data_IF_046529666129
#
_entry.id   IF_046529666129
#
_cell.length_a   1.000
_cell.length_b   1.000
_cell.length_c   1.000
_cell.angle_alpha   90.00
_cell.angle_beta   90.00
_cell.angle_gamma   90.00
#
_symmetry.space_group_name_H-M   'P 1'
#
loop_
_entity.id
_entity.type
_entity.pdbx_description
1 polymer ?
#
# COMPACT_ATOMS: atom_id res chain seq x y z
N UNK A 1 -5.24 21.02 -9.32
CA UNK A 1 -4.72 20.41 -9.31
C UNK A 1 -4.63 19.19 -8.02
N UNK A 2 -3.92 20.22 -6.85
CA UNK A 2 -3.96 19.59 -5.71
C UNK A 2 -5.36 18.28 -4.96
N UNK A 3 -6.16 18.79 -5.45
CA UNK A 3 -7.08 17.65 -5.50
C UNK A 3 -7.46 16.71 -6.20
N UNK A 4 -7.03 16.65 -7.58
CA UNK A 4 -6.54 15.83 -8.13
C UNK A 4 -5.59 14.72 -7.90
N UNK A 5 -4.39 15.07 -6.77
CA UNK A 5 -3.39 14.61 -6.71
C UNK A 5 -3.60 13.37 -5.50
N UNK A 6 -4.92 14.63 -4.70
CA UNK A 6 -5.30 13.53 -3.65
C UNK A 6 -6.37 12.61 -3.84
N UNK A 7 -7.00 12.55 -4.88
CA UNK A 7 -7.87 12.07 -5.72
C UNK A 7 -6.94 10.47 -6.26
N UNK A 8 -5.81 10.94 -6.56
CA UNK A 8 -5.07 9.99 -7.14
C UNK A 8 -4.59 9.11 -6.23
N UNK A 9 -3.72 9.66 -5.05
CA UNK A 9 -3.68 8.97 -3.77
C UNK A 9 -4.31 8.15 -3.45
N UNK A 10 -5.50 8.39 -3.22
CA UNK A 10 -7.18 8.02 -2.69
C UNK A 10 -7.19 6.88 -3.34
N UNK A 11 -7.05 6.86 -4.68
CA UNK A 11 -7.40 5.31 -5.61
C UNK A 11 -6.06 4.60 -5.19
N UNK A 12 -5.07 5.35 -5.38
CA UNK A 12 -3.59 4.28 -5.18
C UNK A 12 -3.92 3.13 -3.79
N UNK A 13 -4.54 3.52 -2.71
CA UNK A 13 -4.75 3.64 -1.54
C UNK A 13 -5.80 2.52 -1.44
N UNK A 14 -6.95 2.65 -2.39
CA UNK A 14 -8.15 2.18 -2.49
C UNK A 14 -8.05 0.79 -3.56
N UNK A 15 -6.55 0.84 -5.03
CA UNK A 15 -6.81 -0.41 -5.16
C UNK A 15 -6.08 -0.85 -4.68
N UNK A 16 -5.51 -0.56 -3.57
CA UNK A 16 -4.32 -1.68 -3.16
C UNK A 16 -5.10 -2.54 -2.00
N UNK A 17 -6.02 -1.65 -1.53
CA UNK A 17 -7.17 -2.35 -0.42
C UNK A 17 -7.87 -3.54 -1.29
N UNK A 18 -8.52 -3.04 -2.52
CA UNK A 18 -9.50 -4.17 -3.24
C UNK A 18 -8.25 -5.39 -3.82
N UNK A 19 -6.87 -5.13 -3.92
CA UNK A 19 -6.20 -6.12 -4.05
C UNK A 19 -5.76 -7.01 -3.39
N UNK A 20 -5.83 -6.92 -1.88
CA UNK A 20 -5.66 -7.68 -0.90
C UNK A 20 -6.62 -8.43 -0.57
N UNK A 21 -8.34 -7.92 -0.90
CA UNK A 21 -9.35 -8.58 -0.55
C UNK A 21 -9.51 -9.80 -1.67
N UNK A 22 -8.99 -9.55 -2.72
CA UNK A 22 -9.26 -10.52 -4.20
C UNK A 22 -8.46 -11.40 -4.52
N UNK A 23 -6.61 -11.26 -3.37
CA UNK A 23 -6.14 -11.81 -3.52
C UNK A 23 -6.46 -13.05 -2.74
N UNK A 24 -5.43 -14.32 -3.85
CA UNK A 24 -5.66 -15.72 -3.52
C UNK A 24 -4.02 -16.37 -4.25
N UNK A 25 -3.58 -17.60 -4.27
CA UNK A 25 -2.96 -17.98 -4.34
C UNK A 25 -2.22 -17.84 -5.88
N UNK A 26 -3.02 -17.44 -6.84
CA UNK A 26 -2.07 -17.03 -8.32
C UNK A 26 -2.39 -15.52 -8.54
N UNK A 27 -2.63 -15.05 -7.60
CA UNK A 27 -2.42 -13.51 -7.74
C UNK A 27 -1.52 -13.04 -6.38
N UNK A 28 -0.63 -13.54 -5.70
CA UNK A 28 -0.08 -13.34 -4.57
C UNK A 28 1.48 -12.89 -5.09
N UNK A 29 1.84 -13.22 -6.10
CA UNK A 29 3.02 -12.50 -6.77
C UNK A 29 2.42 -11.23 -7.56
N UNK A 30 1.53 -11.03 -8.13
CA UNK A 30 1.10 -9.93 -8.92
C UNK A 30 1.02 -9.17 -7.19
N UNK A 31 0.39 -9.11 -6.20
CA UNK A 31 0.28 -8.39 -4.99
C UNK A 31 1.17 -7.76 -4.53
N UNK A 32 2.54 -8.68 -4.52
CA UNK A 32 3.48 -7.97 -4.09
C UNK A 32 4.53 -6.90 -5.16
N UNK A 33 4.24 -6.89 -6.28
CA UNK A 33 4.32 -5.92 -7.07
C UNK A 33 3.64 -5.01 -6.95
N UNK A 34 2.12 -5.23 -7.07
CA UNK A 34 1.32 -4.27 -6.69
C UNK A 34 1.04 -2.88 -5.58
N UNK A 35 1.52 -3.80 -4.37
CA UNK A 35 2.25 -2.86 -3.08
C UNK A 35 3.67 -1.82 -3.08
N UNK A 36 4.23 -2.25 -4.12
CA UNK A 36 5.56 -1.80 -4.44
C UNK A 36 5.15 -0.74 -5.30
N UNK A 37 4.52 -0.88 -6.20
CA UNK A 37 4.38 0.00 -7.34
C UNK A 37 3.39 1.21 -6.89
N UNK A 38 1.99 0.59 -5.66
CA UNK A 38 1.33 2.03 -5.39
C UNK A 38 2.41 2.64 -4.28
N UNK A 39 3.10 1.56 -3.55
CA UNK A 39 4.12 2.44 -1.99
C UNK A 39 5.16 3.70 -2.88
N UNK A 40 5.44 3.18 -3.76
CA UNK A 40 6.58 3.49 -4.81
C UNK A 40 5.97 5.15 -5.60
N UNK A 41 4.72 4.91 -5.56
CA UNK A 41 4.42 5.95 -6.33
C UNK A 41 3.93 7.02 -5.31
N UNK A 42 3.72 6.94 -4.11
CA UNK A 42 2.89 7.54 -3.18
C UNK A 42 3.93 8.06 -2.27
N UNK A 43 5.10 7.57 -2.40
CA UNK A 43 6.49 8.42 -1.72
C UNK A 43 7.38 9.34 -2.50
N UNK A 44 6.58 8.97 -4.11
CA UNK A 44 7.45 10.22 -5.02
C UNK A 44 6.46 11.45 -5.05
N UNK A 45 5.52 11.29 -4.25
CA UNK A 45 4.24 12.07 -4.73
C UNK A 45 4.74 13.11 -3.37
N UNK A 46 4.81 12.67 -2.16
CA UNK A 46 4.89 12.93 -0.92
C UNK A 46 5.85 13.40 -0.21
N UNK A 47 5.77 14.48 0.34
CA UNK A 47 7.35 14.98 1.24
C UNK A 47 7.96 14.09 2.24
N UNK A 48 8.79 13.54 2.00
CA UNK A 48 9.45 12.70 2.85
C UNK A 48 9.50 13.03 4.12
N UNK A 49 8.85 12.12 5.26
CA UNK A 49 8.91 11.95 6.21
C UNK A 49 8.62 10.69 7.02
N UNK A 50 9.50 10.78 8.39
CA UNK A 50 9.28 9.04 9.12
C UNK A 50 8.32 8.26 9.41
N UNK A 51 7.27 9.61 9.25
CA UNK A 51 6.17 8.61 9.06
C UNK A 51 5.34 7.71 8.01
N UNK A 52 6.12 8.27 6.94
CA UNK A 52 5.29 8.13 5.87
C UNK A 52 6.57 7.01 5.72
N UNK A 53 7.30 6.76 5.63
CA UNK A 53 8.54 5.59 5.46
C UNK A 53 8.15 4.66 6.52
N UNK A 54 8.24 4.65 7.73
CA UNK A 54 7.80 3.22 8.85
C UNK A 54 6.49 3.24 7.85
N UNK A 55 5.30 3.58 7.78
CA UNK A 55 4.12 3.13 7.01
C UNK A 55 4.17 2.48 6.00
N UNK A 56 5.04 3.10 4.90
CA UNK A 56 5.13 2.23 3.71
C UNK A 56 6.01 1.71 3.50
N UNK A 57 7.09 1.00 4.74
CA UNK A 57 8.03 -0.30 4.73
C UNK A 57 6.79 -1.24 5.79
N UNK A 58 5.95 -0.67 6.71
CA UNK A 58 5.04 -1.87 7.50
C UNK A 58 3.40 -2.30 6.12
N UNK A 59 3.64 -1.43 4.97
CA UNK A 59 2.53 -2.04 3.98
C UNK A 59 3.47 -3.24 3.33
N UNK A 60 4.24 -2.61 2.62
CA UNK A 60 5.13 -2.97 1.30
C UNK A 60 5.57 -5.06 2.85
N UNK A 61 5.83 -5.10 3.93
CA UNK A 61 6.46 -5.70 4.73
C UNK A 61 4.92 -7.02 4.83
N UNK A 62 3.78 -6.19 5.18
CA UNK A 62 2.82 -7.31 5.59
C UNK A 62 2.02 -7.56 4.44
N UNK A 63 1.76 -7.20 3.70
CA UNK A 63 1.33 -7.53 1.90
C UNK A 63 2.24 -8.98 1.66
N UNK A 64 4.21 -8.41 1.80
CA UNK A 64 5.04 -9.91 1.32
C UNK A 64 4.62 -10.73 2.37
N UNK A 65 4.32 -10.87 3.85
CA UNK A 65 4.19 -11.56 4.58
C UNK A 65 2.93 -12.70 4.03
N UNK A 66 1.73 -11.60 4.09
CA UNK A 66 0.67 -12.24 3.40
C UNK A 66 0.55 -12.98 1.71
N UNK A 67 1.27 -12.19 1.02
CA UNK A 67 1.44 -13.16 -0.25
C UNK A 67 2.76 -14.36 -0.05
N UNK A 68 3.55 -14.71 0.63
CA UNK A 68 4.31 -15.73 1.03
C UNK A 68 2.92 -16.85 1.75
N UNK A 69 2.39 -16.31 2.60
CA UNK A 69 1.20 -17.25 2.96
C UNK A 69 0.19 -18.25 1.85
N UNK A 70 -0.45 -17.22 1.05
CA UNK A 70 -0.72 -17.42 -0.40
C UNK A 70 0.01 -18.61 -0.90
N UNK A 71 1.39 -17.93 -1.25
CA UNK A 71 2.22 -19.25 -2.08
C UNK A 71 2.30 -20.49 -1.28
N UNK A 72 2.52 -20.46 -0.14
CA UNK A 72 3.17 -21.40 0.54
C UNK A 72 1.62 -22.55 1.20
N UNK A 73 0.67 -22.23 0.94
CA UNK A 73 -1.02 -22.49 0.82
C UNK A 73 -0.79 -22.86 2.56
N UNK A 74 -0.70 -21.99 3.43
CA UNK A 74 -0.65 -21.91 4.42
C UNK A 74 -1.68 -21.83 5.04
N UNK A 75 -2.58 -22.36 6.21
CA UNK A 75 -4.14 -22.86 7.28
C UNK A 75 -4.56 -21.44 6.58
N UNK A 76 -6.27 -21.53 6.73
CA UNK A 76 -7.10 -20.68 5.68
C UNK A 76 -6.50 -19.37 7.26
N UNK A 77 -7.14 -19.78 8.48
CA UNK A 77 -6.91 -18.86 9.76
C UNK A 77 -5.56 -17.68 9.74
N UNK A 78 -4.57 -18.45 9.52
CA UNK A 78 -3.15 -17.89 9.19
C UNK A 78 -3.23 -16.64 8.22
N UNK A 79 -3.62 -17.10 7.02
CA UNK A 79 -3.59 -16.15 5.90
C UNK A 79 -4.80 -15.48 5.86
N UNK A 80 -5.85 -15.67 6.41
CA UNK A 80 -7.32 -14.44 6.86
C UNK A 80 -6.59 -13.30 7.61
N UNK A 81 -5.81 -13.68 8.78
CA UNK A 81 -5.06 -13.17 10.11
C UNK A 81 -4.06 -11.78 9.08
N UNK A 82 -3.42 -12.96 8.31
CA UNK A 82 -1.99 -11.65 7.67
C UNK A 82 -2.92 -11.04 6.64
N UNK A 83 -3.69 -11.42 6.00
CA UNK A 83 -5.00 -10.43 5.22
C UNK A 83 -5.34 -9.23 5.90
N UNK A 84 -5.96 -9.23 7.48
CA UNK A 84 -6.56 -8.51 8.25
C UNK A 84 -5.00 -7.07 8.79
N UNK A 85 -4.18 -8.29 9.02
CA UNK A 85 -2.84 -7.38 9.50
C UNK A 85 -2.50 -6.50 8.21
N UNK A 86 -2.20 -6.71 6.97
CA UNK A 86 -1.54 -6.11 5.84
C UNK A 86 -3.05 -4.57 5.46
N UNK A 87 -4.34 -5.17 5.50
CA UNK A 87 -5.69 -3.98 5.67
C UNK A 87 -5.24 -2.99 6.73
N UNK A 88 -5.04 -3.44 8.04
CA UNK A 88 -4.78 -2.53 8.74
C UNK A 88 -3.32 -1.71 8.92
N UNK A 89 -2.67 -2.29 8.24
CA UNK A 89 -0.94 -1.19 8.02
C UNK A 89 -1.45 -0.75 6.56
N UNK A 90 -2.72 -0.81 5.01
CA UNK A 90 -2.81 -0.05 4.58
C UNK A 90 -3.55 1.30 5.01
N UNK A 91 -4.59 0.93 6.24
CA UNK A 91 -5.54 1.85 6.73
C UNK A 91 -4.60 2.83 7.71
N UNK A 92 -3.54 2.35 8.08
CA UNK A 92 -2.28 3.22 8.89
C UNK A 92 -1.83 4.13 7.79
N UNK A 93 -1.30 3.80 6.66
CA UNK A 93 -0.70 4.07 5.55
C UNK A 93 -1.42 5.36 5.35
N UNK A 94 -3.26 5.23 5.16
CA UNK A 94 -4.06 6.57 4.50
C UNK A 94 -3.94 7.27 5.43
N UNK A 95 -3.92 7.15 7.02
CA UNK A 95 -3.77 8.16 7.60
C UNK A 95 -3.05 9.03 7.95
N UNK A 96 -2.04 8.42 7.84
CA UNK A 96 -0.50 9.08 7.83
C UNK A 96 -0.43 10.16 6.09
N UNK A 97 -1.23 9.59 5.12
CA UNK A 97 -0.80 10.41 3.70
C UNK A 97 -2.18 11.59 4.18
N UNK A 98 -3.38 11.43 4.75
CA UNK A 98 -4.05 12.43 5.12
C UNK A 98 -3.56 13.97 5.98
N UNK A 99 -2.16 13.64 6.38
CA UNK A 99 -1.70 14.66 7.22
C UNK A 99 -0.38 14.85 6.73
N UNK A 100 -0.31 13.91 5.27
CA UNK A 100 1.54 14.04 4.65
C UNK A 100 1.71 15.64 3.81
N UNK A 101 2.19 16.72 4.21
CA UNK A 101 3.08 17.41 3.26
C UNK A 101 3.48 17.19 2.03
N UNK A 102 3.35 17.76 0.70
CA UNK A 102 3.36 17.13 -0.97
C UNK A 102 4.87 17.71 -1.08
N UNK A 103 5.39 17.35 -1.82
CA UNK A 103 7.21 17.74 -2.36
C UNK A 103 6.45 18.93 -3.12
N UNK A 104 7.39 19.62 -3.22
CA UNK A 104 7.19 20.87 -4.19
C UNK A 104 7.69 20.41 -5.59
N UNK A 105 8.49 19.54 -5.76
CA UNK A 105 9.20 19.47 -7.09
C UNK A 105 8.24 18.14 -7.81
N UNK A 106 7.03 17.83 -7.45
CA UNK A 106 6.01 16.85 -7.88
C UNK A 106 5.30 17.88 -8.61
N UNK A 107 4.74 18.91 -8.63
CA UNK A 107 4.31 20.11 -9.29
C UNK A 107 4.59 20.42 -10.50
N UNK A 108 5.64 19.96 -11.27
CA UNK A 108 5.98 20.04 -13.15
C UNK A 108 5.63 19.36 -13.60
N UNK A 109 4.79 19.35 -14.66
CA UNK A 109 4.45 18.51 -15.29
C UNK A 109 5.46 18.29 -16.40
N UNK A 110 5.86 16.97 -16.74
CA UNK A 110 6.57 16.22 -18.08
C UNK A 110 5.72 16.90 -19.36
#
# INVERSE_FOLDING_TARGET
MAERVKELLARDVETLRADLLKAGVLTAKALQESAESHVAHLNAVLRETQALQDASFSVVNRVIAFAKLLYAQAAIIESEQARRDALAAVDGLAAVIDHAEWREESWLPA
#
